data_IF_114372759861
#
_entry.id   IF_114372759861
#
_cell.length_a   1.000
_cell.length_b   1.000
_cell.length_c   1.000
_cell.angle_alpha   90.00
_cell.angle_beta   90.00
_cell.angle_gamma   90.00
#
_symmetry.space_group_name_H-M   'P 1'
#
loop_
_entity.id
_entity.type
_entity.pdbx_description
1 polymer ?
#
# COMPACT_ATOMS: atom_id res chain seq x y z
N UNK A 1 14.86 11.12 9.33
CA UNK A 1 13.30 10.65 9.10
C UNK A 1 12.96 9.76 8.51
N UNK A 2 11.24 9.81 8.85
CA UNK A 2 10.58 8.31 8.52
C UNK A 2 9.54 8.88 7.67
N UNK A 3 9.34 8.04 6.34
CA UNK A 3 8.36 7.63 5.42
C UNK A 3 7.62 6.59 5.90
N UNK A 4 6.29 6.75 5.53
CA UNK A 4 5.18 5.25 6.06
C UNK A 4 5.05 5.36 3.91
N UNK A 5 5.31 3.72 3.58
CA UNK A 5 4.73 2.90 2.91
C UNK A 5 3.39 1.78 3.21
N UNK A 6 2.39 2.66 3.59
CA UNK A 6 1.35 1.91 3.90
C UNK A 6 -0.07 1.58 2.97
N UNK A 7 -0.23 0.65 2.64
CA UNK A 7 -1.49 0.42 1.67
C UNK A 7 -1.48 -0.17 0.60
N UNK A 8 -1.90 0.52 -0.48
CA UNK A 8 -1.46 -0.18 -2.13
C UNK A 8 -0.61 1.11 -2.49
N UNK A 9 0.27 1.19 -3.34
CA UNK A 9 0.94 1.57 -4.13
C UNK A 9 0.27 1.74 -5.45
N UNK A 10 0.12 3.23 -6.16
CA UNK A 10 -1.07 3.58 -7.07
C UNK A 10 0.17 4.81 -7.73
N UNK A 11 -0.16 5.64 -9.05
CA UNK A 11 -0.23 6.62 -9.52
C UNK A 11 -0.57 7.80 -8.97
N UNK A 12 -0.23 8.82 -9.25
CA UNK A 12 -0.08 10.41 -8.29
C UNK A 12 -1.42 10.74 -8.93
N UNK A 13 -2.12 10.45 -10.01
CA UNK A 13 -3.53 11.17 -10.75
C UNK A 13 -4.57 10.03 -9.67
N UNK A 14 -4.01 8.64 -9.48
CA UNK A 14 -5.46 7.83 -8.87
C UNK A 14 -5.37 7.60 -7.31
N UNK A 15 -4.41 8.42 -6.60
CA UNK A 15 -4.14 8.35 -5.66
C UNK A 15 -5.27 9.34 -4.71
N UNK A 16 -5.78 10.81 -5.30
CA UNK A 16 -6.90 11.04 -4.59
C UNK A 16 -8.20 10.55 -4.55
N UNK A 17 -8.44 9.53 -5.65
CA UNK A 17 -9.63 9.02 -5.77
C UNK A 17 -9.56 7.69 -4.68
N UNK A 18 -8.61 7.18 -4.31
CA UNK A 18 -8.27 6.16 -3.87
C UNK A 18 -8.75 6.72 -1.85
N UNK A 19 -8.14 7.87 -1.47
CA UNK A 19 -8.23 8.40 -0.60
C UNK A 19 -9.30 8.81 -0.05
N UNK A 20 -9.93 9.95 -1.28
CA UNK A 20 -11.09 10.64 -0.97
C UNK A 20 -12.23 10.05 -1.28
N UNK A 21 -12.30 9.01 -2.17
CA UNK A 21 -14.10 8.43 -2.66
C UNK A 21 -13.98 7.10 -1.77
N UNK A 22 -12.71 6.38 -1.67
CA UNK A 22 -13.10 4.68 -1.08
C UNK A 22 -12.46 4.51 0.34
N UNK A 23 -11.86 5.99 0.99
CA UNK A 23 -11.39 5.71 1.50
C UNK A 23 -9.90 4.86 2.49
N UNK A 24 -9.51 4.07 1.41
CA UNK A 24 -8.27 3.85 1.18
C UNK A 24 -6.83 3.95 1.83
N UNK A 25 -6.24 3.44 2.36
CA UNK A 25 -4.81 3.88 2.64
C UNK A 25 -4.08 3.58 1.32
N UNK A 26 -3.26 4.69 0.51
CA UNK A 26 -1.80 4.27 -1.10
C UNK A 26 -1.51 5.03 -0.51
N UNK A 27 -0.05 5.20 -1.31
CA UNK A 27 1.47 5.57 -1.47
C UNK A 27 1.31 6.06 -3.03
N UNK A 28 1.86 7.07 -3.22
CA UNK A 28 2.02 7.46 -5.17
C UNK A 28 3.35 7.64 -5.00
N UNK A 29 4.09 8.04 -5.71
CA UNK A 29 5.39 8.48 -6.15
C UNK A 29 5.83 9.87 -5.68
N UNK A 30 5.03 11.04 -5.50
CA UNK A 30 4.92 12.14 -5.09
C UNK A 30 4.91 12.22 -3.39
N UNK A 31 3.91 11.55 -2.87
CA UNK A 31 4.38 10.52 -1.00
C UNK A 31 5.55 10.81 -0.98
N UNK A 32 5.91 10.01 -1.57
CA UNK A 32 7.40 9.58 -1.10
C UNK A 32 8.64 10.18 -1.78
N UNK A 33 8.32 11.07 -2.47
CA UNK A 33 9.93 12.03 -3.45
C UNK A 33 9.67 13.13 -2.59
N UNK A 34 8.43 13.57 -2.38
CA UNK A 34 8.16 14.96 -1.79
C UNK A 34 8.94 14.99 -0.51
N UNK A 35 8.64 13.83 -0.01
CA UNK A 35 8.90 13.70 1.76
C UNK A 35 10.70 13.63 1.72
N UNK A 36 11.31 13.27 0.57
CA UNK A 36 13.14 13.28 0.74
C UNK A 36 13.23 14.43 1.46
N UNK A 37 14.17 14.59 2.43
CA UNK A 37 14.86 15.71 2.82
C UNK A 37 15.96 16.15 1.77
N UNK A 38 15.83 17.49 1.64
CA UNK A 38 16.67 18.12 0.75
C UNK A 38 18.14 18.49 0.74
N UNK A 39 18.84 17.89 1.94
CA UNK A 39 19.90 18.15 2.45
C UNK A 39 20.56 16.99 2.77
N UNK A 40 20.12 15.66 1.85
CA UNK A 40 20.55 14.63 2.10
C UNK A 40 20.34 13.90 3.73
N UNK A 41 20.03 13.92 4.26
CA UNK A 41 19.83 13.11 5.74
C UNK A 41 19.12 11.82 5.30
N UNK A 42 19.69 10.95 6.58
CA UNK A 42 19.24 9.37 6.41
C UNK A 42 17.67 10.11 6.47
N UNK A 43 16.79 8.75 5.89
CA UNK A 43 15.72 8.19 5.63
C UNK A 43 15.10 6.75 6.10
N UNK A 44 14.25 7.01 6.70
CA UNK A 44 13.52 5.00 6.95
C UNK A 44 12.19 5.28 6.70
N UNK A 45 12.39 4.00 5.67
CA UNK A 45 11.19 3.93 4.98
C UNK A 45 10.10 2.29 6.16
N UNK A 46 9.33 2.90 6.42
CA UNK A 46 8.33 1.89 7.29
C UNK A 46 7.54 1.02 5.91
N UNK A 47 7.74 0.12 6.00
CA UNK A 47 6.84 -0.88 4.89
C UNK A 47 5.71 -1.35 5.91
N UNK A 48 4.79 -1.84 5.09
CA UNK A 48 3.33 -2.58 5.46
C UNK A 48 2.74 -2.47 4.20
N UNK A 49 2.69 -3.20 2.85
CA UNK A 49 1.74 -3.35 1.78
C UNK A 49 1.72 -4.40 0.88
N UNK A 50 0.29 -4.63 0.38
CA UNK A 50 0.40 -5.79 -0.53
C UNK A 50 0.59 -5.24 -1.56
N UNK A 51 1.55 -4.02 -2.16
CA UNK A 51 1.64 -3.77 -3.26
C UNK A 51 0.66 -2.41 -4.10
N UNK A 52 0.81 -3.17 -5.63
CA UNK A 52 -0.16 -2.39 -6.53
C UNK A 52 0.91 -2.21 -7.52
N UNK A 53 0.42 -0.75 -8.33
CA UNK A 53 0.95 -0.34 -9.56
C UNK A 53 2.67 -0.43 -9.65
N UNK A 54 3.53 -1.41 -10.76
CA UNK A 54 4.83 -1.64 -10.87
C UNK A 54 5.53 -0.63 -11.14
N UNK A 55 4.71 0.61 -11.99
CA UNK A 55 5.39 2.06 -12.79
C UNK A 55 5.57 2.72 -11.62
N UNK A 56 4.53 3.29 -10.71
CA UNK A 56 4.90 3.63 -9.56
C UNK A 56 5.79 3.20 -8.56
N UNK A 57 5.67 1.71 -7.99
CA UNK A 57 6.85 1.15 -7.03
C UNK A 57 7.91 2.10 -8.25
N UNK A 58 8.44 1.20 -9.35
CA UNK A 58 9.69 1.58 -10.19
C UNK A 58 10.36 2.97 -9.68
N UNK A 59 9.35 4.12 -10.00
CA UNK A 59 9.75 5.64 -10.04
C UNK A 59 9.56 5.81 -8.19
N UNK A 60 9.38 5.45 -7.76
CA UNK A 60 9.90 5.34 -5.92
C UNK A 60 11.40 4.67 -5.64
N UNK A 61 11.38 3.63 -6.45
CA UNK A 61 12.83 2.50 -6.09
C UNK A 61 13.87 3.95 -6.90
N UNK A 62 14.06 3.99 -8.06
CA UNK A 62 14.64 4.64 -8.30
C UNK A 62 15.07 5.88 -7.72
N UNK A 63 14.23 6.71 -7.83
CA UNK A 63 14.23 8.13 -6.73
C UNK A 63 15.08 7.36 -5.64
N UNK A 64 14.48 6.55 -4.81
CA UNK A 64 15.50 6.69 -3.72
C UNK A 64 16.58 5.77 -3.79
N UNK A 65 16.96 5.55 -4.76
CA UNK A 65 18.43 5.22 -5.28
C UNK A 65 19.40 6.22 -5.76
N UNK A 66 18.63 6.90 -6.28
CA UNK A 66 19.35 8.73 -6.55
C UNK A 66 19.41 9.60 -5.23
N UNK A 67 18.90 9.12 -4.29
CA UNK A 67 18.66 9.57 -2.95
C UNK A 67 20.24 9.83 -2.63
N UNK A 68 21.00 11.52 -2.04
CA UNK A 68 22.45 11.30 -1.90
C UNK A 68 22.16 10.95 -0.65
N UNK A 69 21.29 10.33 0.63
CA UNK A 69 21.54 10.43 1.99
C UNK A 69 21.28 8.58 1.92
N UNK A 70 21.47 8.28 3.15
CA UNK A 70 21.26 6.94 3.41
C UNK A 70 19.39 6.28 3.30
N UNK A 71 19.68 5.49 2.64
CA UNK A 71 17.59 4.93 2.86
C UNK A 71 17.76 3.54 3.27
N UNK A 72 17.43 3.53 4.58
CA UNK A 72 16.85 2.17 5.65
C UNK A 72 15.30 1.76 5.40
N UNK A 73 15.16 0.72 4.62
CA UNK A 73 13.75 -0.34 4.81
C UNK A 73 13.65 -0.80 5.67
N UNK A 74 12.17 -0.65 6.13
CA UNK A 74 11.59 -1.82 7.36
C UNK A 74 10.77 -2.15 7.41
N UNK A 75 11.09 -3.95 6.76
CA UNK A 75 9.39 -4.26 6.67
C UNK A 75 9.12 -4.75 7.74
N UNK A 76 7.91 -3.93 8.40
CA UNK A 76 6.99 -4.30 9.60
C UNK A 76 6.46 -5.09 9.63
N UNK A 77 5.55 -5.63 8.57
CA UNK A 77 4.53 -6.53 8.56
C UNK A 77 4.70 -7.37 7.15
N UNK A 78 4.60 -6.98 6.00
CA UNK A 78 4.38 -7.42 4.76
C UNK A 78 5.02 -6.47 3.45
N UNK A 79 6.01 -6.58 2.93
CA UNK A 79 5.95 -6.23 1.64
C UNK A 79 5.66 -6.98 0.64
N UNK A 80 4.78 -7.33 -0.21
CA UNK A 80 4.52 -8.09 -1.07
C UNK A 80 4.58 -6.98 -2.62
N UNK A 81 4.49 -8.02 -3.43
CA UNK A 81 4.58 -7.28 -5.12
C UNK A 81 5.40 -6.05 -5.32
N UNK A 82 4.66 -5.07 -5.90
CA UNK A 82 5.33 -3.65 -6.28
C UNK A 82 5.88 -3.27 -4.74
N UNK A 83 5.14 -3.54 -3.54
CA UNK A 83 6.51 -3.35 -2.13
C UNK A 83 7.77 -3.82 -2.17
N UNK A 84 7.83 -4.99 -2.53
CA UNK A 84 9.59 -5.48 -2.78
C UNK A 84 10.40 -4.63 -3.68
N UNK A 85 9.13 -3.95 -4.64
CA UNK A 85 10.68 -3.21 -5.69
C UNK A 85 11.06 -1.91 -5.09
N UNK A 86 9.92 -1.10 -4.13
CA UNK A 86 10.20 -0.05 -3.73
C UNK A 86 11.22 -0.35 -2.30
N UNK A 87 10.96 -1.48 -1.84
CA UNK A 87 12.38 -2.01 -0.68
C UNK A 87 13.51 -2.13 -1.88
N UNK A 88 13.79 -2.70 -2.38
CA UNK A 88 14.71 -2.47 -3.50
C UNK A 88 15.33 -0.87 -3.71
N UNK A 89 14.70 0.00 -3.69
CA UNK A 89 15.38 1.46 -3.31
C UNK A 89 16.49 1.86 -2.57
N UNK A 90 16.56 0.60 -1.25
CA UNK A 90 16.82 0.87 -0.06
C UNK A 90 18.44 0.74 -0.28
N UNK A 91 19.29 1.37 0.27
CA UNK A 91 20.41 0.92 0.89
C UNK A 91 20.68 -0.04 1.60
N UNK A 92 19.24 -0.42 2.70
CA UNK A 92 19.34 -1.55 3.95
C UNK A 92 18.03 -1.51 3.94
N UNK A 93 17.87 -3.13 3.94
CA UNK A 93 16.32 -3.63 3.98
C UNK A 93 16.55 -4.37 5.55
N UNK A 94 15.83 -4.24 6.20
CA UNK A 94 15.43 -4.93 7.69
C UNK A 94 14.06 -5.60 7.31
N UNK A 95 14.14 -6.65 8.08
CA UNK A 95 12.69 -7.24 8.45
C UNK A 95 12.63 -7.68 9.59
N UNK A 96 10.94 -6.81 10.27
CA UNK A 96 10.73 -7.07 11.74
C UNK A 96 10.48 -9.05 11.53
N UNK A 97 10.36 -9.07 13.32
CA UNK A 97 10.10 -11.21 13.27
C UNK A 97 8.76 -10.94 12.67
N UNK A 98 8.21 -12.09 12.10
CA UNK A 98 7.28 -12.61 11.52
C UNK A 98 6.45 -11.49 10.26
N UNK A 99 7.75 -10.81 9.85
CA UNK A 99 6.99 -9.91 8.76
C UNK A 99 7.32 -11.20 7.13
N UNK A 100 6.82 -10.82 6.51
CA UNK A 100 7.15 -11.79 4.91
C UNK A 100 7.22 -10.82 3.85
N UNK A 101 7.83 -10.81 2.82
CA UNK A 101 7.99 -10.22 1.63
C UNK A 101 7.20 -11.58 0.78
N UNK A 102 6.63 -11.10 -0.50
CA UNK A 102 6.04 -12.54 -1.75
C UNK A 102 6.19 -11.14 -3.11
N UNK A 103 7.56 -12.17 -3.91
CA UNK A 103 7.49 -11.75 -5.25
C UNK A 103 6.78 -12.71 -6.39
N UNK A 104 6.00 -12.44 -6.88
CA UNK A 104 5.16 -13.00 -8.04
C UNK A 104 5.36 -11.79 -9.46
N UNK A 105 5.29 -12.92 -10.84
CA UNK A 105 4.97 -12.10 -12.14
C UNK A 105 4.23 -11.21 -11.82
N UNK A 106 4.13 -10.12 -13.00
CA UNK A 106 3.78 -9.09 -13.24
C UNK A 106 2.43 -9.56 -13.71
N UNK A 107 0.73 -8.96 -13.73
CA UNK A 107 -0.43 -9.18 -13.89
C UNK A 107 -1.02 -7.84 -14.59
N UNK A 108 -1.71 -8.46 -15.74
CA UNK A 108 -2.96 -6.72 -15.96
C UNK A 108 -3.76 -7.94 -16.67
N UNK A 109 -5.17 -6.84 -16.48
CA UNK A 109 -5.92 -6.97 -17.65
C UNK A 109 -6.04 -7.03 -18.75
N UNK A 110 -6.15 -7.77 -19.77
CA UNK A 110 -6.22 -6.89 -21.38
C UNK A 110 -6.98 -8.15 -21.77
N UNK A 111 -7.69 -6.98 -23.36
CA UNK A 111 -9.02 -7.50 -24.16
C UNK A 111 -8.74 -6.94 -24.98
N UNK A 112 -9.03 -7.59 -26.18
CA UNK A 112 -8.77 -7.57 -27.52
C UNK A 112 -8.75 -8.65 -28.45
N UNK A 113 -8.16 -8.56 -29.73
CA UNK A 113 -8.13 -9.81 -30.71
C UNK A 113 -7.12 -10.19 -29.95
N UNK A 114 -6.45 -11.25 -31.17
CA UNK A 114 -5.40 -11.78 -31.29
C UNK A 114 -3.72 -11.24 -30.50
N UNK A 115 -3.87 -10.17 -31.82
CA UNK A 115 -2.68 -9.62 -31.41
C UNK A 115 -2.50 -8.43 -30.68
N UNK A 116 -3.71 -7.87 -29.91
CA UNK A 116 -3.52 -7.15 -28.74
C UNK A 116 -3.24 -7.82 -27.73
N UNK A 117 -3.69 -9.23 -27.35
CA UNK A 117 -3.15 -10.27 -26.18
C UNK A 117 -1.61 -10.23 -26.73
N UNK A 118 -1.18 -10.67 -27.99
CA UNK A 118 0.46 -10.88 -28.25
C UNK A 118 0.87 -9.84 -27.54
N UNK A 119 0.78 -8.52 -27.68
CA UNK A 119 1.28 -7.45 -27.41
C UNK A 119 0.98 -7.17 -26.05
N UNK A 120 -0.37 -7.45 -25.26
CA UNK A 120 -0.41 -7.43 -23.58
C UNK A 120 0.76 -8.33 -23.15
N UNK A 121 0.92 -10.01 -23.41
CA UNK A 121 1.99 -10.54 -23.63
C UNK A 121 3.17 -10.47 -23.38
N UNK A 122 3.81 -9.53 -24.39
CA UNK A 122 4.94 -9.19 -24.75
C UNK A 122 5.52 -8.12 -23.29
N UNK A 123 4.25 -7.07 -23.00
CA UNK A 123 4.63 -6.19 -22.19
C UNK A 123 4.65 -6.51 -21.00
N UNK A 124 4.19 -7.46 -20.54
CA UNK A 124 4.09 -8.14 -18.97
C UNK A 124 5.55 -9.11 -19.15
N UNK A 125 6.21 -9.76 -20.07
CA UNK A 125 7.35 -10.07 -20.32
C UNK A 125 8.66 -9.45 -20.17
N UNK A 126 7.89 -8.10 -20.47
CA UNK A 126 9.23 -6.67 -20.60
C UNK A 126 9.23 -6.38 -19.01
N UNK A 127 7.97 -5.93 -18.00
CA UNK A 127 8.06 -5.99 -17.25
C UNK A 127 8.64 -6.84 -16.40
N UNK A 128 8.43 -7.98 -16.06
CA UNK A 128 9.15 -9.42 -15.70
C UNK A 128 10.49 -9.46 -15.25
N UNK A 129 11.24 -8.93 -16.91
CA UNK A 129 12.55 -9.00 -16.74
C UNK A 129 12.67 -8.12 -16.11
N UNK A 130 12.35 -6.57 -16.19
CA UNK A 130 12.88 -5.21 -15.25
C UNK A 130 12.57 -5.48 -13.95
N UNK A 131 11.86 -5.98 -13.43
CA UNK A 131 11.55 -6.56 -11.79
C UNK A 131 12.59 -7.35 -11.41
N UNK A 132 12.96 -8.48 -11.92
CA UNK A 132 13.55 -9.39 -11.75
C UNK A 132 15.54 -8.78 -12.42
N UNK A 133 15.64 -7.57 -12.72
CA UNK A 133 16.94 -6.79 -13.02
C UNK A 133 16.98 -6.07 -11.62
N UNK A 134 15.78 -5.45 -11.17
CA UNK A 134 16.04 -4.87 -9.86
C UNK A 134 16.16 -5.69 -8.66
N UNK A 135 15.74 -6.84 -8.99
CA UNK A 135 16.70 -8.01 -7.78
C UNK A 135 17.89 -8.26 -7.96
N UNK A 136 18.25 -8.50 -8.58
CA UNK A 136 19.78 -8.71 -9.66
C UNK A 136 20.59 -7.78 -9.01
N UNK A 137 19.97 -6.19 -8.93
CA UNK A 137 20.74 -5.21 -8.98
C UNK A 137 21.07 -5.06 -7.57
N UNK A 138 20.23 -5.47 -6.61
CA UNK A 138 20.39 -5.07 -5.42
C UNK A 138 21.34 -6.45 -4.79
N UNK A 139 20.79 -7.75 -5.02
CA UNK A 139 21.63 -8.97 -5.02
C UNK A 139 22.48 -9.16 -5.26
N UNK A 140 23.05 -9.26 -6.22
CA UNK A 140 24.40 -9.39 -7.06
C UNK A 140 24.31 -11.22 -8.13
N UNK A 141 22.96 -11.74 -7.57
CA UNK A 141 22.33 -13.08 -8.19
C UNK A 141 22.16 -12.77 -9.43
N UNK A 142 21.80 -13.74 -10.44
CA UNK A 142 21.23 -13.62 -11.54
C UNK A 142 19.89 -13.26 -11.81
N UNK A 143 18.98 -12.47 -12.70
CA UNK A 143 18.00 -12.10 -13.16
C UNK A 143 17.06 -13.28 -13.49
N UNK A 144 17.39 -14.06 -13.79
CA UNK A 144 16.90 -15.58 -14.36
C UNK A 144 16.57 -16.28 -12.96
N UNK A 145 17.33 -16.48 -11.99
CA UNK A 145 17.09 -16.97 -10.68
C UNK A 145 15.57 -16.35 -10.20
N UNK A 146 15.42 -15.12 -10.35
CA UNK A 146 14.19 -14.02 -9.78
C UNK A 146 13.06 -14.27 -10.89
N UNK A 147 13.38 -14.43 -11.68
CA UNK A 147 12.23 -14.61 -12.86
C UNK A 147 11.57 -16.33 -12.40
N UNK A 148 12.52 -17.45 -12.11
CA UNK A 148 11.93 -18.76 -11.84
C UNK A 148 11.36 -18.69 -10.28
N UNK A 149 11.62 -17.69 -9.27
CA UNK A 149 10.91 -17.57 -8.02
C UNK A 149 9.83 -16.88 -8.15
N UNK A 150 9.50 -15.73 -9.13
CA UNK A 150 8.28 -14.90 -9.05
C UNK A 150 7.54 -15.77 -10.04
N UNK A 151 7.75 -16.87 -11.11
CA UNK A 151 7.05 -17.86 -11.46
C UNK A 151 6.13 -18.41 -10.59
N UNK A 152 6.60 -18.96 -9.57
CA UNK A 152 6.25 -19.72 -8.19
C UNK A 152 5.45 -19.05 -7.04
N UNK A 153 5.28 -17.49 -7.32
CA UNK A 153 4.75 -16.65 -6.32
C UNK A 153 5.17 -16.93 -4.74
N UNK A 154 6.45 -16.69 -4.78
CA UNK A 154 7.71 -16.86 -3.66
C UNK A 154 7.11 -16.22 -2.81
N UNK A 155 7.37 -16.97 -1.75
CA UNK A 155 6.58 -16.20 -0.31
C UNK A 155 7.87 -16.53 0.76
N UNK A 156 8.54 -15.12 1.31
CA UNK A 156 9.67 -15.60 1.63
C UNK A 156 9.23 -14.56 3.43
N UNK A 157 10.18 -15.78 4.36
CA UNK A 157 10.12 -15.00 5.64
C UNK A 157 11.53 -14.34 5.76
N UNK A 158 12.17 -13.67 6.99
CA UNK A 158 13.06 -12.93 7.15
C UNK A 158 14.18 -13.44 6.76
N UNK A 159 14.31 -14.93 7.17
CA UNK A 159 15.68 -15.43 7.02
C UNK A 159 16.11 -16.44 5.27
N UNK A 160 14.66 -16.52 4.68
CA UNK A 160 14.34 -16.24 3.43
C UNK A 160 14.77 -15.54 2.17
N UNK A 161 14.73 -14.36 3.13
CA UNK A 161 14.54 -13.12 2.23
C UNK A 161 16.29 -12.40 2.85
N UNK A 162 16.64 -12.95 3.75
CA UNK A 162 18.31 -12.84 4.06
C UNK A 162 18.93 -13.63 2.77
N UNK A 163 18.93 -14.66 3.06
CA UNK A 163 19.51 -15.95 1.93
C UNK A 163 19.76 -15.54 0.89
N UNK A 164 18.63 -14.95 0.32
CA UNK A 164 18.03 -14.70 -1.02
C UNK A 164 19.24 -13.11 -1.59
N UNK A 165 19.32 -12.48 -0.47
CA UNK A 165 20.08 -11.02 -0.43
C UNK A 165 18.99 -10.36 -0.54
N UNK A 166 17.62 -10.41 -0.98
CA UNK A 166 16.51 -9.10 -0.88
C UNK A 166 16.59 -8.24 0.69
N UNK A 167 16.79 -9.35 1.45
CA UNK A 167 16.76 -8.11 3.08
C UNK A 167 18.32 -8.29 3.36
N UNK A 168 18.59 -7.59 4.05
CA UNK A 168 20.20 -7.66 4.93
C UNK A 168 19.99 -7.87 6.57
N UNK A 169 19.21 -8.13 7.19
CA UNK A 169 19.32 -8.47 8.14
C UNK A 169 17.45 -8.30 8.91
N UNK A 170 17.28 -8.80 10.20
CA UNK A 170 15.98 -8.93 11.28
C UNK A 170 16.53 -7.73 11.63
N UNK A 171 15.75 -6.82 12.40
CA UNK A 171 15.19 -5.74 13.19
C UNK A 171 15.25 -6.91 14.66
N UNK A 172 16.15 -6.23 15.48
CA UNK A 172 16.09 -6.34 16.74
C UNK A 172 15.07 -5.62 17.71
N UNK A 173 14.07 -6.00 18.33
CA UNK A 173 13.36 -5.05 19.42
C UNK A 173 13.12 -5.86 20.63
N UNK A 174 14.29 -4.69 21.17
CA UNK A 174 14.56 -4.80 22.65
C UNK A 174 13.79 -5.62 23.65
N UNK A 175 11.73 -4.97 23.31
CA UNK A 175 11.11 -5.59 24.24
C UNK A 175 10.53 -6.89 24.17
N UNK A 176 10.43 -7.65 24.75
CA UNK A 176 9.85 -8.75 24.71
C UNK A 176 7.96 -8.62 23.52
N UNK A 177 8.29 -9.69 22.50
CA UNK A 177 7.00 -9.74 22.04
C UNK A 177 6.17 -10.64 23.08
N UNK A 178 4.69 -9.83 23.38
CA UNK A 178 3.64 -10.42 24.25
C UNK A 178 2.79 -10.76 23.56
N UNK A 179 2.09 -11.85 23.20
CA UNK A 179 1.15 -12.21 22.47
C UNK A 179 0.08 -12.31 23.16
N UNK A 180 -1.12 -11.44 22.47
CA UNK A 180 -2.31 -10.69 23.55
C UNK A 180 -3.22 -11.68 22.45
N UNK A 181 -3.39 -13.05 23.03
CA UNK A 181 -5.32 -13.42 22.32
C UNK A 181 -6.47 -12.65 22.40
N UNK A 182 -6.66 -11.71 22.11
CA UNK A 182 -8.31 -11.35 22.00
C UNK A 182 -9.21 -11.95 20.72
N UNK A 183 -10.06 -11.68 20.70
CA UNK A 183 -11.53 -11.92 19.38
C UNK A 183 -11.01 -11.04 18.77
N UNK A 184 -10.26 -10.86 17.29
CA UNK A 184 -10.01 -10.54 16.07
C UNK A 184 -11.99 -10.85 16.14
N UNK A 185 -11.92 -9.31 15.03
CA UNK A 185 -13.07 -9.74 14.30
C UNK A 185 -12.77 -9.66 12.79
N UNK A 186 -13.01 -10.68 12.11
CA UNK A 186 -12.55 -10.62 10.71
C UNK A 186 -13.15 -9.49 9.75
N UNK A 187 -11.89 -9.11 8.56
CA UNK A 187 -11.79 -7.98 8.30
C UNK A 187 -12.78 -7.30 7.47
N UNK A 188 -13.55 -8.72 6.66
CA UNK A 188 -14.77 -8.29 5.88
C UNK A 188 -15.84 -7.60 6.69
N UNK A 189 -16.09 -8.20 8.46
CA UNK A 189 -17.16 -7.45 8.97
C UNK A 189 -17.07 -6.18 9.99
N UNK A 190 -15.19 -6.34 9.95
CA UNK A 190 -15.02 -4.64 9.96
C UNK A 190 -15.30 -3.56 8.90
N UNK A 191 -15.16 -4.07 7.74
CA UNK A 191 -15.61 -3.18 6.14
C UNK A 191 -17.10 -3.25 6.68
N UNK A 192 -17.72 -3.97 6.65
CA UNK A 192 -19.53 -3.84 6.79
C UNK A 192 -19.76 -2.90 7.71
N UNK A 193 -19.11 -3.00 9.42
CA UNK A 193 -19.58 -2.29 10.47
C UNK A 193 -19.32 -0.48 10.06
N UNK A 194 -17.99 -0.52 8.82
CA UNK A 194 -17.14 1.09 8.62
C UNK A 194 -18.65 1.34 7.35
N UNK A 195 -18.80 1.02 6.56
CA UNK A 195 -19.90 0.94 5.57
C UNK A 195 -21.31 1.15 6.77
N UNK A 196 -21.87 0.37 7.08
CA UNK A 196 -22.86 1.10 8.31
C UNK A 196 -22.98 2.17 9.28
N UNK A 197 -21.57 2.15 9.28
CA UNK A 197 -21.33 3.42 10.03
C UNK A 197 -21.86 4.96 9.05
N UNK A 198 -20.91 4.96 8.23
CA UNK A 198 -21.31 5.62 6.79
C UNK A 198 -22.20 6.23 6.89
N UNK A 199 -23.27 4.93 6.53
CA UNK A 199 -24.52 5.19 5.96
C UNK A 199 -25.51 5.92 7.23
N UNK A 200 -24.98 4.91 7.99
CA UNK A 200 -25.94 6.30 9.58
C UNK A 200 -25.72 7.21 9.58
N UNK A 201 -24.31 7.60 9.39
CA UNK A 201 -24.09 9.31 9.64
C UNK A 201 -24.80 9.97 8.46
N UNK A 202 -24.55 9.24 7.13
CA UNK A 202 -25.27 10.28 5.99
C UNK A 202 -26.66 10.23 6.36
N UNK A 203 -27.92 8.81 6.83
CA UNK A 203 -28.90 9.03 7.18
C UNK A 203 -29.21 10.44 8.47
N UNK A 204 -28.39 10.28 9.27
CA UNK A 204 -28.20 11.36 10.25
C UNK A 204 -28.32 12.51 9.92
N UNK A 205 -27.18 12.83 8.83
CA UNK A 205 -27.28 14.45 8.45
C UNK A 205 -28.37 14.89 7.50
N UNK A 206 -29.35 13.62 7.26
CA UNK A 206 -30.39 14.24 6.33
C UNK A 206 -32.02 14.13 7.23
N UNK A 207 -32.00 14.05 8.76
CA UNK A 207 -32.59 14.33 9.35
C UNK A 207 -32.63 15.60 10.25
N UNK A 208 -33.59 16.22 9.93
CA UNK A 208 -34.16 17.82 10.30
C UNK A 208 -33.96 17.83 11.87
N UNK A 209 -32.96 18.91 12.40
CA UNK A 209 -32.66 19.09 13.60
C UNK A 209 -33.57 19.51 14.29
N UNK A 210 -33.72 18.81 15.46
CA UNK A 210 -34.73 18.50 16.49
C UNK A 210 -35.68 19.93 16.71
N UNK A 211 -34.90 21.18 16.55
CA UNK A 211 -35.23 22.55 16.84
C UNK A 211 -36.47 22.74 15.57
N UNK A 212 -35.71 21.95 14.00
CA UNK A 212 -36.43 22.48 13.15
C UNK A 212 -38.05 21.76 12.97
N UNK A 213 -37.99 20.38 13.47
CA UNK A 213 -39.10 20.35 13.86
C UNK A 213 -40.10 20.33 14.94
N UNK A 214 -39.46 20.60 15.84
CA UNK A 214 -40.04 21.62 16.71
C UNK A 214 -40.90 23.09 16.18
N UNK A 215 -39.90 24.34 15.42
CA UNK A 215 -40.68 24.90 14.94
C UNK A 215 -41.55 24.29 13.85
N UNK A 216 -41.58 23.53 12.88
CA UNK A 216 -42.44 23.24 12.11
C UNK A 216 -43.99 22.88 13.07
N UNK A 217 -43.96 22.16 13.50
CA UNK A 217 -45.07 21.60 14.84
C UNK A 217 -45.14 23.27 15.40
N UNK A 218 -44.61 23.92 16.20
CA UNK A 218 -45.35 24.81 16.39
C UNK A 218 -46.11 25.90 15.80
N UNK A 219 -45.09 26.37 13.97
CA UNK A 219 -46.10 26.68 12.85
C UNK A 219 -46.99 26.46 12.30
N UNK A 220 -47.33 24.77 12.36
CA UNK A 220 -48.76 24.07 12.23
C UNK A 220 -49.66 24.59 13.07
N UNK A 221 -49.27 24.77 14.64
CA UNK A 221 -49.90 24.87 15.56
C UNK A 221 -51.02 26.16 15.50
N UNK A 222 -49.78 27.25 15.26
CA UNK A 222 -50.28 28.84 15.32
C UNK A 222 -51.06 29.10 13.91
N UNK A 223 -50.78 28.25 12.98
CA UNK A 223 -51.32 28.98 11.52
C UNK A 223 -53.13 28.22 12.09
N UNK A 224 -53.30 27.03 12.74
CA UNK A 224 -54.46 26.47 13.13
C UNK A 224 -55.63 27.26 13.83
N UNK A 225 -54.82 28.19 14.88
CA UNK A 225 -55.63 29.46 15.84
C UNK A 225 -56.08 30.80 14.86
N UNK A 226 -55.19 30.86 14.04
CA UNK A 226 -55.57 32.28 12.95
C UNK A 226 -57.12 31.95 12.28
N UNK A 227 -57.60 30.91 12.23
CA UNK A 227 -59.22 30.14 11.39
C UNK A 227 -60.18 29.85 11.99
N UNK A 228 -60.15 30.51 13.84
CA UNK A 228 -61.35 30.51 14.42
C UNK A 228 -61.96 31.79 14.47
#
# INVERSE_FOLDING_TARGET
>A
MTIKINGAITNDDDAPIYRDWFGQAVVSPSDVIGSLPADGSDVTLEITSNGGEVDPATEICNALRSYQGNVTAKVMSNAYSAATIVAMGADKVQMAPGAKMMIHRASSDASGNSHEMDAASGMLQTTDSAIASLYSAKTGKPADDFLALMDKETWLDADQAIELGIADEKLDFDAPIVNAVGPIIPHHAVQLIKNMKDENEKLRSQLPKQNDLLNQKLAIFYDKKEVQ
#
